data_IF_870299502661
#
_entry.id   IF_870299502661
#
_cell.length_a   1.000
_cell.length_b   1.000
_cell.length_c   1.000
_cell.angle_alpha   90.00
_cell.angle_beta   90.00
_cell.angle_gamma   90.00
#
_symmetry.space_group_name_H-M   'P 1'
#
loop_
_entity.id
_entity.type
_entity.pdbx_description
1 polymer ?
#
# COMPACT_ATOMS: atom_id res chain seq x y z
N UNK A 1 1.90 -22.20 -15.46
CA UNK A 1 3.25 -21.84 -14.57
C UNK A 1 3.71 -22.79 -13.95
N UNK A 2 4.75 -23.74 -13.28
CA UNK A 2 5.55 -24.43 -12.40
C UNK A 2 5.49 -23.10 -11.31
N UNK A 3 4.58 -23.28 -10.07
CA UNK A 3 5.15 -22.58 -9.35
C UNK A 3 6.80 -22.54 -8.40
N UNK A 4 6.99 -21.39 -8.67
CA UNK A 4 8.53 -21.31 -7.58
C UNK A 4 8.37 -21.88 -6.34
N UNK A 5 9.62 -22.50 -5.35
CA UNK A 5 9.79 -22.31 -4.13
C UNK A 5 10.22 -20.39 -3.71
N UNK A 6 9.33 -20.61 -2.48
CA UNK A 6 9.53 -19.31 -1.89
C UNK A 6 11.23 -19.06 -1.37
N UNK A 7 11.34 -17.75 -1.62
CA UNK A 7 12.91 -17.64 -1.56
C UNK A 7 12.91 -15.94 -0.18
N UNK A 8 11.24 -15.77 -0.20
CA UNK A 8 11.35 -14.74 0.92
C UNK A 8 11.20 -14.79 1.88
N UNK A 9 12.27 -14.25 3.39
CA UNK A 9 11.45 -14.24 4.80
C UNK A 9 10.94 -13.26 4.80
N UNK A 10 9.80 -13.39 6.19
CA UNK A 10 9.35 -12.47 7.10
C UNK A 10 9.94 -10.84 7.26
N UNK A 11 11.55 -11.03 7.17
CA UNK A 11 12.55 -9.86 7.11
C UNK A 11 12.16 -9.11 5.85
N UNK A 12 11.82 -9.58 4.98
CA UNK A 12 12.13 -8.85 3.48
C UNK A 12 10.73 -8.01 3.75
N UNK A 13 9.93 -8.96 3.99
CA UNK A 13 8.25 -7.92 4.43
C UNK A 13 8.25 -6.84 4.89
N UNK A 14 9.15 -6.86 6.28
CA UNK A 14 8.90 -5.68 6.76
C UNK A 14 10.09 -4.58 6.67
N UNK A 15 11.36 -5.59 6.14
CA UNK A 15 11.56 -4.21 5.49
C UNK A 15 11.39 -3.64 4.30
N UNK A 16 10.34 -4.20 2.87
CA UNK A 16 10.05 -3.47 2.64
C UNK A 16 9.03 -2.14 2.97
N UNK A 17 7.78 -2.89 3.90
CA UNK A 17 7.05 -2.20 5.08
C UNK A 17 8.09 -1.01 5.68
N UNK A 18 8.76 -0.93 5.77
CA UNK A 18 9.75 0.65 6.15
C UNK A 18 10.44 1.27 5.05
N UNK A 19 10.72 0.36 3.92
CA UNK A 19 11.18 1.30 2.60
C UNK A 19 9.91 2.08 1.80
N UNK A 20 8.64 1.48 2.31
CA UNK A 20 7.96 2.42 1.72
C UNK A 20 7.61 3.71 2.46
N UNK A 21 8.41 4.50 3.24
CA UNK A 21 8.52 5.72 3.85
C UNK A 21 9.71 6.22 2.72
N UNK A 22 9.69 6.18 1.67
CA UNK A 22 10.41 6.59 0.47
C UNK A 22 9.28 6.67 -0.89
N UNK A 23 8.30 6.07 -0.73
CA UNK A 23 7.71 5.38 -2.18
C UNK A 23 7.36 7.39 -2.41
N UNK A 24 6.92 8.75 -1.64
CA UNK A 24 7.00 9.54 -2.61
C UNK A 24 7.69 10.44 -2.79
N UNK A 25 9.26 9.75 -2.73
CA UNK A 25 10.27 10.40 -2.81
C UNK A 25 10.68 10.66 -4.58
N UNK A 26 10.19 9.93 -5.50
CA UNK A 26 10.39 9.63 -6.92
C UNK A 26 8.62 10.42 -7.82
N UNK A 27 8.25 10.89 -6.74
CA UNK A 27 6.66 11.24 -7.61
C UNK A 27 7.19 11.80 -8.51
N UNK A 28 6.01 11.88 -10.00
CA UNK A 28 6.51 12.60 -10.82
C UNK A 28 5.03 12.73 -11.44
N UNK A 29 4.60 13.70 -13.06
CA UNK A 29 3.01 13.47 -13.56
C UNK A 29 3.26 12.63 -14.13
N UNK A 30 3.97 12.15 -14.76
CA UNK A 30 4.30 10.68 -15.51
C UNK A 30 3.66 9.33 -15.22
N UNK A 31 4.10 9.12 -14.20
CA UNK A 31 3.62 7.65 -13.47
C UNK A 31 3.29 7.80 -11.49
N UNK A 32 3.23 9.34 -11.15
CA UNK A 32 2.62 9.29 -10.03
C UNK A 32 3.91 8.57 -9.35
N UNK A 33 3.45 7.43 -8.24
CA UNK A 33 4.41 6.86 -6.97
C UNK A 33 4.98 5.54 -8.12
N UNK A 34 4.41 5.48 -9.41
CA UNK A 34 5.58 4.21 -10.03
C UNK A 34 7.27 4.18 -9.84
N UNK A 35 7.82 5.27 -10.04
CA UNK A 35 9.78 5.22 -9.77
C UNK A 35 9.15 4.85 -7.92
N UNK A 36 8.72 5.24 -7.28
CA UNK A 36 8.96 4.99 -6.08
C UNK A 36 8.46 3.51 -5.57
N UNK A 37 7.52 2.97 -6.41
CA UNK A 37 7.05 1.71 -5.78
C UNK A 37 8.20 0.87 -6.78
N UNK A 38 8.86 0.87 -7.96
CA UNK A 38 9.89 -0.04 -7.86
C UNK A 38 10.75 -0.11 -7.00
N UNK A 39 11.16 1.81 -6.19
CA UNK A 39 12.04 1.69 -5.61
C UNK A 39 12.04 0.97 -4.10
N UNK A 40 11.21 0.54 -3.82
CA UNK A 40 10.40 -0.09 -2.57
C UNK A 40 10.60 -1.67 -2.86
N UNK A 41 10.05 -2.24 -3.89
CA UNK A 41 9.90 -3.06 -3.90
C UNK A 41 10.93 -4.20 -4.51
N UNK A 42 12.13 -3.36 -5.16
CA UNK A 42 13.45 -3.63 -6.13
C UNK A 42 14.07 -4.17 -5.60
N UNK A 43 14.63 -4.58 -4.11
CA UNK A 43 15.71 -5.43 -3.20
C UNK A 43 15.22 -6.68 -3.01
N UNK A 44 14.17 -6.92 -3.09
CA UNK A 44 12.89 -8.11 -3.50
C UNK A 44 12.61 -8.76 -4.62
N UNK A 45 12.97 -8.10 -5.71
CA UNK A 45 12.61 -8.30 -6.89
C UNK A 45 14.37 -8.94 -7.23
N UNK A 46 15.63 -8.41 -6.84
CA UNK A 46 16.57 -8.71 -6.97
C UNK A 46 16.78 -10.12 -6.32
N UNK A 47 16.38 -10.03 -5.34
CA UNK A 47 16.38 -11.32 -4.36
C UNK A 47 15.60 -12.31 -5.25
N UNK A 48 14.20 -12.50 -5.63
CA UNK A 48 13.92 -13.52 -6.41
C UNK A 48 14.34 -13.56 -7.70
N UNK A 49 14.60 -12.65 -9.00
CA UNK A 49 15.51 -13.05 -9.95
C UNK A 49 17.27 -12.78 -10.08
N UNK A 50 17.42 -13.01 -8.71
CA UNK A 50 19.26 -13.14 -8.56
C UNK A 50 19.82 -13.97 -9.96
N UNK A 51 19.30 -15.08 -10.11
CA UNK A 51 19.95 -16.00 -11.56
C UNK A 51 19.12 -15.78 -12.86
N UNK A 52 18.09 -14.19 -12.43
CA UNK A 52 18.03 -13.82 -13.68
C UNK A 52 17.85 -12.80 -14.46
N UNK A 53 18.60 -12.15 -14.91
CA UNK A 53 18.94 -10.62 -15.24
C UNK A 53 17.84 -10.23 -15.90
N UNK A 54 17.46 -10.62 -17.35
CA UNK A 54 16.82 -10.12 -18.23
C UNK A 54 15.29 -10.11 -17.63
N UNK A 55 15.00 -11.40 -16.95
CA UNK A 55 13.56 -11.27 -16.36
C UNK A 55 13.37 -10.36 -15.23
N UNK A 56 14.43 -9.87 -14.05
CA UNK A 56 14.56 -8.87 -13.34
C UNK A 56 13.96 -7.74 -13.69
N UNK A 57 14.90 -7.28 -15.12
CA UNK A 57 14.83 -5.66 -15.87
C UNK A 57 13.24 -5.82 -16.37
N UNK A 58 12.90 -7.40 -17.10
CA UNK A 58 11.57 -6.95 -17.91
C UNK A 58 10.46 -7.08 -16.17
N UNK A 59 10.35 -7.57 -14.93
CA UNK A 59 9.83 -7.23 -13.61
C UNK A 59 9.39 -5.84 -13.57
N UNK A 60 10.91 -5.27 -13.37
CA UNK A 60 11.35 -3.55 -12.70
C UNK A 60 10.81 -3.14 -13.73
N UNK A 61 10.66 -3.31 -14.89
CA UNK A 61 10.30 -1.99 -16.09
C UNK A 61 8.66 -1.79 -15.87
N UNK A 62 8.07 -3.04 -15.85
CA UNK A 62 6.76 -3.61 -15.72
C UNK A 62 5.73 -2.46 -14.31
N UNK A 63 6.97 -2.36 -13.34
CA UNK A 63 6.29 -1.81 -12.25
C UNK A 63 6.32 -0.09 -11.88
N UNK A 64 7.19 0.49 -13.02
CA UNK A 64 7.45 2.02 -13.34
C UNK A 64 6.35 2.35 -14.14
N UNK A 65 4.84 1.83 -13.78
CA UNK A 65 3.70 1.90 -14.75
C UNK A 65 3.28 3.76 -13.64
N UNK A 66 1.93 3.92 -14.39
CA UNK A 66 1.31 5.05 -13.09
C UNK A 66 0.48 3.93 -11.87
N UNK A 67 0.79 4.49 -10.84
CA UNK A 67 0.20 3.90 -10.02
C UNK A 67 0.02 5.36 -8.40
N UNK A 68 -0.95 5.47 -7.63
CA UNK A 68 -1.12 6.59 -6.72
C UNK A 68 -2.56 5.40 -5.88
N UNK A 69 -1.72 5.35 -4.66
CA UNK A 69 -2.26 5.00 -3.12
C UNK A 69 -1.63 5.71 -1.87
N UNK A 70 -2.47 5.71 -1.09
CA UNK A 70 -2.10 6.27 0.47
C UNK A 70 -1.27 5.41 0.58
N UNK A 71 0.08 6.32 1.07
CA UNK A 71 1.51 5.52 1.63
C UNK A 71 1.28 4.88 2.89
N UNK A 72 0.28 4.56 4.00
CA UNK A 72 0.27 4.17 4.98
C UNK A 72 -0.55 2.39 4.62
N UNK A 73 -1.51 2.54 3.24
CA UNK A 73 -1.99 1.28 3.05
C UNK A 73 -1.20 0.62 1.84
N UNK A 74 0.19 1.09 1.37
CA UNK A 74 0.64 0.49 0.20
C UNK A 74 1.62 -0.59 0.49
N UNK A 75 1.75 -0.88 2.16
CA UNK A 75 2.66 -1.87 2.68
C UNK A 75 1.93 -3.24 2.16
N UNK A 76 0.82 -3.24 2.29
CA UNK A 76 -0.37 -4.35 2.09
C UNK A 76 -0.34 -4.79 0.92
N UNK A 77 -0.40 -4.17 -0.10
CA UNK A 77 -0.30 -4.22 -1.60
C UNK A 77 1.09 -4.89 -1.67
N UNK A 78 2.11 -3.63 -1.65
CA UNK A 78 3.30 -4.14 -2.36
C UNK A 78 3.57 -5.79 -1.15
N UNK A 79 3.07 -5.94 -0.12
CA UNK A 79 3.52 -6.94 0.62
C UNK A 79 2.64 -8.56 -0.52
N UNK A 80 1.61 -8.56 -0.74
CA UNK A 80 1.02 -9.28 -2.04
C UNK A 80 1.55 -9.43 -3.28
N UNK A 81 2.24 -8.47 -3.49
CA UNK A 81 2.73 -8.25 -4.99
C UNK A 81 4.02 -9.23 -5.02
N UNK A 82 4.98 -8.76 -3.59
CA UNK A 82 5.88 -9.34 -3.81
C UNK A 82 5.36 -11.09 -3.47
N UNK A 83 5.01 -11.17 -2.93
CA UNK A 83 4.19 -13.21 -2.80
C UNK A 83 3.82 -13.77 -4.09
N UNK A 84 3.42 -12.69 -4.61
CA UNK A 84 2.96 -13.06 -5.88
C UNK A 84 4.13 -13.46 -6.85
N UNK A 85 5.67 -12.28 -6.75
CA UNK A 85 6.16 -12.20 -7.82
C UNK A 85 7.42 -13.71 -6.70
N UNK A 86 6.98 -14.01 -6.03
CA UNK A 86 8.02 -14.89 -5.10
C UNK A 86 7.26 -16.55 -5.63
N UNK A 87 6.25 -16.50 -5.84
CA UNK A 87 5.45 -17.99 -6.47
C UNK A 87 5.71 -17.91 -7.94
N UNK A 88 5.96 -16.99 -8.23
CA UNK A 88 6.41 -16.89 -9.95
C UNK A 88 4.96 -16.72 -10.70
N UNK A 89 4.22 -15.29 -10.08
CA UNK A 89 2.76 -15.63 -10.69
C UNK A 89 3.22 -14.67 -12.28
N UNK A 90 2.71 -14.61 -13.18
CA UNK A 90 2.81 -13.76 -14.45
C UNK A 90 2.93 -12.32 -13.98
N UNK A 91 3.64 -11.57 -14.82
CA UNK A 91 3.66 -9.93 -14.72
C UNK A 91 2.28 -9.52 -15.25
N UNK A 92 1.26 -9.83 -16.03
CA UNK A 92 0.04 -9.58 -15.98
C UNK A 92 -0.89 -9.88 -14.70
N UNK A 93 -0.57 -11.24 -13.91
CA UNK A 93 -1.95 -11.19 -13.25
C UNK A 93 -1.12 -10.11 -11.96
N UNK A 94 -0.10 -10.39 -11.84
CA UNK A 94 0.49 -9.25 -10.63
C UNK A 94 0.19 -8.26 -10.80
N UNK A 95 0.59 -7.35 -12.13
CA UNK A 95 -0.09 -5.98 -12.31
C UNK A 95 -1.98 -5.96 -12.46
N UNK A 96 -2.54 -7.02 -12.61
CA UNK A 96 -3.86 -6.73 -12.61
C UNK A 96 -4.29 -6.54 -10.89
N UNK A 97 -3.88 -6.86 -9.76
CA UNK A 97 -4.25 -7.42 -8.90
C UNK A 97 -3.32 -5.87 -8.04
N UNK A 98 -2.56 -5.31 -8.47
CA UNK A 98 -2.17 -4.20 -7.98
C UNK A 98 -2.57 -2.95 -8.59
N UNK A 99 -3.19 -2.92 -9.76
CA UNK A 99 -4.28 -2.09 -10.55
C UNK A 99 -5.79 -1.92 -9.73
N UNK A 100 -6.39 -3.35 -9.26
CA UNK A 100 -7.67 -3.72 -9.01
C UNK A 100 -7.89 -2.88 -7.45
N UNK A 101 -6.66 -3.55 -6.61
CA UNK A 101 -5.99 -2.89 -5.27
C UNK A 101 -5.69 -1.23 -4.78
N UNK A 102 -5.46 -0.67 -5.94
CA UNK A 102 -5.01 0.63 -5.96
C UNK A 102 -6.31 2.05 -5.74
N UNK A 103 -7.33 1.39 -6.01
CA UNK A 103 -8.09 2.55 -5.83
C UNK A 103 -8.93 2.31 -4.57
N UNK A 104 -8.92 0.80 -4.47
CA UNK A 104 -9.80 0.85 -2.82
C UNK A 104 -8.59 1.09 -1.66
N UNK A 105 -7.33 0.68 -1.69
CA UNK A 105 -6.91 1.20 -0.84
C UNK A 105 -6.19 2.55 -0.52
N UNK A 106 -6.29 3.32 -1.82
CA UNK A 106 -6.53 4.83 -1.79
C UNK A 106 -7.27 5.15 -0.78
N UNK A 107 -8.68 5.02 -1.40
CA UNK A 107 -9.73 5.80 -0.56
C UNK A 107 -9.87 5.00 0.75
N UNK A 108 -9.43 3.94 1.06
CA UNK A 108 -9.59 3.37 2.62
C UNK A 108 -8.64 4.18 3.63
N UNK A 109 -7.33 4.43 3.18
CA UNK A 109 -6.11 4.87 3.78
C UNK A 109 -6.51 6.15 3.61
N UNK A 110 -6.99 6.91 2.94
CA UNK A 110 -7.63 8.77 2.96
C UNK A 110 -8.16 9.24 3.55
N UNK A 111 -9.26 7.90 3.82
CA UNK A 111 -10.44 8.20 5.23
C UNK A 111 -10.13 7.94 6.28
N UNK A 112 -8.78 6.84 6.91
CA UNK A 112 -8.76 6.55 8.04
C UNK A 112 -7.24 7.78 8.40
N UNK A 113 -6.74 7.70 7.40
CA UNK A 113 -5.57 9.17 8.14
C UNK A 113 -5.89 10.67 7.73
N UNK A 114 -6.20 10.77 6.27
CA UNK A 114 -6.12 12.11 5.86
C UNK A 114 -7.62 12.96 6.49
N UNK A 115 -8.89 11.60 6.38
CA UNK A 115 -10.22 12.36 6.61
C UNK A 115 -10.71 12.06 8.34
N UNK A 116 -10.25 10.63 8.63
CA UNK A 116 -10.85 10.41 10.08
C UNK A 116 -9.73 11.04 11.60
N UNK A 117 -8.15 10.82 11.14
CA UNK A 117 -6.95 10.64 12.43
C UNK A 117 -6.58 11.98 12.50
N UNK A 118 -6.64 12.64 11.18
CA UNK A 118 -5.87 14.07 11.17
C UNK A 118 -6.68 15.10 11.55
N UNK A 119 -7.85 15.01 10.92
CA UNK A 119 -9.02 16.17 11.68
C UNK A 119 -9.25 16.22 12.83
N UNK A 120 -9.51 14.70 13.59
CA UNK A 120 -10.11 14.36 15.05
C UNK A 120 -9.03 14.84 16.00
N UNK A 121 -7.51 14.77 15.67
CA UNK A 121 -6.40 14.57 16.36
C UNK A 121 -6.13 16.02 16.39
N UNK A 122 -6.19 16.67 15.79
CA UNK A 122 -5.87 18.51 15.35
C UNK A 122 -7.06 18.87 15.90
N UNK A 123 -8.34 18.51 16.10
CA UNK A 123 -9.36 19.32 16.94
C UNK A 123 -8.97 18.92 18.07
N UNK A 124 -9.12 17.75 18.71
CA UNK A 124 -8.67 17.66 20.09
C UNK A 124 -7.15 18.54 20.69
N UNK A 125 -6.15 17.94 19.96
CA UNK A 125 -4.74 19.29 20.24
C UNK A 125 -5.56 20.49 20.34
N UNK A 126 -5.58 21.14 18.96
CA UNK A 126 -5.76 22.02 18.90
C UNK A 126 -7.03 23.04 20.43
N UNK A 127 -8.07 22.25 20.82
CA UNK A 127 -8.56 22.87 21.78
C UNK A 127 -7.80 22.79 23.03
N UNK A 128 -6.78 21.82 23.23
CA UNK A 128 -6.35 22.06 24.65
C UNK A 128 -5.21 22.81 24.41
N UNK A 129 -4.54 23.19 23.08
CA UNK A 129 -3.67 24.39 22.87
C UNK A 129 -3.88 25.62 23.28
N UNK A 130 -5.68 26.13 22.63
CA UNK A 130 -6.15 26.91 23.34
C UNK A 130 -6.41 27.59 25.00
N UNK A 131 -6.65 26.05 25.64
CA UNK A 131 -6.85 26.38 26.74
C UNK A 131 -5.95 26.66 27.89
N UNK A 132 -4.52 26.64 26.96
CA UNK A 132 -2.74 26.95 27.40
C UNK A 132 -2.21 26.06 27.73
N UNK A 133 -2.57 24.78 27.34
CA UNK A 133 -1.44 23.67 27.18
C UNK A 133 -0.62 23.56 26.16
N UNK A 134 0.82 24.51 26.47
CA UNK A 134 1.79 24.13 25.71
C UNK A 134 2.42 23.09 25.33
N UNK A 135 2.05 21.77 25.28
CA UNK A 135 2.41 20.87 25.63
C UNK A 135 1.58 20.10 23.85
N UNK A 136 0.44 20.75 23.99
CA UNK A 136 -0.50 19.96 23.06
C UNK A 136 -0.21 19.67 21.47
N UNK A 137 0.61 21.02 20.73
CA UNK A 137 1.23 20.61 19.37
C UNK A 137 2.09 19.27 19.67
N UNK A 138 2.96 19.30 20.24
CA UNK A 138 4.34 18.36 20.71
C UNK A 138 3.21 16.56 20.69
N UNK A 139 2.10 16.81 21.69
CA UNK A 139 1.36 15.62 21.70
C UNK A 139 0.29 15.23 20.68
N UNK A 140 0.30 16.33 19.33
CA UNK A 140 -0.37 16.08 18.53
C UNK A 140 0.64 15.18 17.72
N UNK A 141 2.02 15.67 17.19
CA UNK A 141 3.01 15.10 16.67
C UNK A 141 3.09 13.96 16.75
N UNK A 142 3.62 13.30 18.37
CA UNK A 142 3.71 12.19 18.67
C UNK A 142 2.29 11.50 18.06
N UNK A 143 1.53 12.08 18.68
CA UNK A 143 0.19 10.79 18.27
C UNK A 143 0.21 10.37 17.03
N UNK A 144 0.32 11.45 16.10
CA UNK A 144 0.01 11.15 14.41
C UNK A 144 1.16 10.37 14.23
N UNK A 145 2.57 10.28 14.37
CA UNK A 145 3.73 9.68 14.23
C UNK A 145 3.19 7.97 14.54
N UNK A 146 3.09 7.95 16.17
CA UNK A 146 2.65 6.85 16.58
C UNK A 146 1.06 5.92 15.36
N UNK A 147 0.52 6.60 15.89
CA UNK A 147 -1.08 5.83 14.83
C UNK A 147 -0.91 5.74 13.27
N UNK A 148 0.54 6.72 12.64
CA UNK A 148 0.25 6.26 11.06
C UNK A 148 1.28 5.29 11.19
N UNK A 149 2.63 5.01 12.23
CA UNK A 149 3.15 3.67 12.12
C UNK A 149 2.66 2.61 12.83
N UNK A 150 1.56 2.86 13.68
CA UNK A 150 0.78 1.55 13.47
C UNK A 150 0.09 1.25 12.52
N UNK A 151 -0.02 1.87 11.72
CA UNK A 151 -1.36 1.60 10.53
C UNK A 151 -0.30 0.93 9.33
N UNK A 152 0.85 1.51 9.21
CA UNK A 152 1.68 1.20 8.40
C UNK A 152 2.16 -0.36 8.38
N UNK A 153 2.62 -0.72 10.07
CA UNK A 153 3.55 -1.78 9.63
C UNK A 153 2.03 -2.51 10.06
N UNK A 154 1.22 -2.69 10.56
CA UNK A 154 -0.46 -3.48 10.39
C UNK A 154 -1.06 -3.63 9.26
N UNK A 155 -0.89 -2.83 8.18
CA UNK A 155 -0.60 -3.16 6.85
C UNK A 155 0.22 -3.84 6.38
N UNK A 156 1.18 -3.92 6.42
CA UNK A 156 2.36 -4.73 5.91
C UNK A 156 2.20 -6.13 6.58
N UNK A 157 1.61 -6.08 7.76
CA UNK A 157 1.48 -7.54 8.46
C UNK A 157 0.48 -8.63 7.57
N UNK A 158 -0.50 -7.53 7.79
CA UNK A 158 -1.62 -8.24 7.28
C UNK A 158 -1.60 -8.64 5.95
N UNK A 159 -0.70 -7.59 4.92
CA UNK A 159 -0.56 -7.66 3.49
C UNK A 159 0.57 -9.36 3.40
N UNK A 160 1.30 -9.66 4.12
CA UNK A 160 1.88 -10.74 4.06
C UNK A 160 1.27 -11.64 4.41
N UNK A 161 0.94 -11.67 5.71
CA UNK A 161 -0.31 -12.84 5.95
C UNK A 161 -1.13 -13.05 5.17
N UNK A 162 -1.80 -11.88 4.27
CA UNK A 162 -2.90 -13.06 3.33
C UNK A 162 -1.92 -12.99 2.17
N UNK A 163 -1.04 -12.64 1.47
CA UNK A 163 -0.12 -13.29 0.66
C UNK A 163 0.50 -14.49 0.48
N UNK A 164 0.97 -14.91 1.84
CA UNK A 164 1.76 -15.73 2.20
C UNK A 164 0.44 -16.98 2.35
N UNK A 165 -0.56 -16.74 3.25
CA UNK A 165 -1.55 -18.11 3.10
C UNK A 165 -2.35 -18.43 2.17
N UNK A 166 -2.90 -17.49 1.48
CA UNK A 166 -3.79 -17.37 0.50
C UNK A 166 -3.57 -17.40 -1.32
N UNK A 167 -2.03 -17.06 -1.29
CA UNK A 167 -1.50 -17.24 -2.94
C UNK A 167 -2.01 -18.10 -4.03
N UNK A 168 -2.07 -19.14 -3.76
CA UNK A 168 -2.81 -19.95 -4.68
C UNK A 168 -4.57 -19.92 -5.11
N UNK A 169 -5.09 -19.91 -4.26
CA UNK A 169 -6.37 -19.26 -4.01
C UNK A 169 -6.71 -18.16 -4.81
N UNK A 170 -5.35 -16.84 -4.62
CA UNK A 170 -5.45 -15.67 -5.06
C UNK A 170 -4.98 -15.52 -6.51
N UNK A 171 -4.30 -16.91 -6.73
CA UNK A 171 -3.83 -16.92 -8.57
C UNK A 171 -5.23 -17.25 -9.14
N UNK A 172 -5.45 -18.52 -8.46
CA UNK A 172 -7.01 -19.10 -9.28
C UNK A 172 -8.48 -18.49 -9.72
N UNK A 173 -8.34 -17.02 -8.41
CA UNK A 173 -9.47 -16.21 -8.59
C UNK A 173 -9.06 -14.72 -8.53
N UNK A 174 -8.20 -14.38 -9.38
CA UNK A 174 -7.48 -13.21 -9.99
C UNK A 174 -8.38 -12.14 -10.11
N UNK A 175 -9.34 -13.03 -11.28
CA UNK A 175 -10.39 -12.01 -11.80
C UNK A 175 -11.71 -11.54 -10.51
N UNK A 176 -11.74 -12.68 -9.88
CA UNK A 176 -13.04 -12.22 -9.04
C UNK A 176 -12.70 -11.18 -7.86
N UNK A 177 -11.72 -11.64 -7.24
CA UNK A 177 -10.85 -10.79 -6.54
C UNK A 177 -10.63 -9.16 -6.89
N UNK A 178 -9.94 -9.51 -8.00
CA UNK A 178 -10.60 -7.84 -8.28
C UNK A 178 -11.45 -7.36 -8.87
N UNK A 179 -12.75 -7.97 -8.95
CA UNK A 179 -13.66 -7.30 -9.34
C UNK A 179 -14.43 -7.18 -8.12
N UNK A 180 -13.90 -7.88 -6.86
CA UNK A 180 -14.55 -7.46 -5.53
C UNK A 180 -14.21 -6.00 -4.71
N UNK A 181 -13.04 -6.43 -5.82
CA UNK A 181 -11.51 -4.83 -4.93
C UNK A 181 -12.67 -3.88 -5.64
N UNK A 182 -12.61 -4.14 -6.66
CA UNK A 182 -13.33 -3.15 -7.38
C UNK A 182 -14.60 -2.40 -6.78
N UNK A 183 -15.68 -3.18 -6.31
CA UNK A 183 -16.75 -2.71 -6.08
C UNK A 183 -16.51 -2.37 -4.34
N UNK A 184 -15.96 -2.70 -3.44
CA UNK A 184 -15.67 -2.14 -2.37
C UNK A 184 -15.18 -0.28 -2.84
N UNK A 185 -14.03 -0.41 -3.73
CA UNK A 185 -13.62 0.77 -4.42
C UNK A 185 -14.39 1.72 -4.78
N UNK A 186 -15.32 1.48 -5.28
CA UNK A 186 -16.90 2.05 -5.85
C UNK A 186 -17.78 2.69 -4.96
N UNK A 187 -17.91 2.33 -3.36
CA UNK A 187 -18.66 2.28 -2.52
C UNK A 187 -17.94 2.70 -1.73
N UNK A 188 -16.26 2.73 -1.52
CA UNK A 188 -15.93 3.44 -0.31
C UNK A 188 -15.87 5.02 -0.36
N UNK A 189 -15.65 5.12 -1.68
CA UNK A 189 -15.58 6.38 -2.85
C UNK A 189 -16.52 7.05 -3.03
N UNK A 190 -17.92 6.21 -3.09
CA UNK A 190 -19.31 7.60 -3.03
C UNK A 190 -19.84 7.33 -1.68
N UNK A 191 -19.50 6.86 -0.74
CA UNK A 191 -20.15 7.19 0.85
C UNK A 191 -19.39 8.40 1.15
N UNK A 192 -17.46 8.83 0.73
CA UNK A 192 -16.97 9.71 1.03
C UNK A 192 -17.50 11.14 0.47
N UNK A 193 -18.27 10.54 -1.09
CA UNK A 193 -18.54 11.84 -1.54
C UNK A 193 -19.75 12.08 -1.12
N UNK A 194 -20.70 11.48 -0.35
CA UNK A 194 -22.02 11.52 0.08
C UNK A 194 -21.70 12.09 1.39
N UNK A 195 -20.93 11.66 2.56
CA UNK A 195 -20.56 12.46 3.41
C UNK A 195 -20.20 13.65 4.28
N UNK A 196 -18.77 14.29 3.25
CA UNK A 196 -18.30 15.28 2.37
C UNK A 196 -18.95 16.37 2.05
N UNK A 197 -19.83 16.36 0.78
CA UNK A 197 -19.95 17.09 -0.17
C UNK A 197 -21.66 17.44 0.42
N UNK A 198 -21.93 18.51 0.82
CA UNK A 198 -23.09 19.64 0.93
C UNK A 198 -23.55 20.42 -0.20
N UNK A 199 -23.86 19.49 -1.14
CA UNK A 199 -24.82 20.34 -2.32
C UNK A 199 -25.95 21.00 -1.99
N UNK A 200 -25.96 22.14 -1.90
CA UNK A 200 -27.09 23.15 -1.53
C UNK A 200 -27.97 23.20 -2.72
#
# INVERSE_FOLDING_TARGET
MESRKPVLKQRDYLNTTLRSYFLQNGFNYNSYQGTGYLFVILPVLKKIYKDDPEKLKEVAISNIEFYNINPHTLPFETSMHMAMYDHGEDIENSRSIKMALMGPLAGIGDSIAQFGLAPLFSTIFAGLAMNGLTFAPMAFWITMIISMLTIKLLMGYLGYKLGTSVIDTLSEKIGQVSHAAGIVGVTVISALSVSFVKAK
#
